data_IF_891016231669
#
_entry.id   IF_891016231669
#
_cell.length_a   1.000
_cell.length_b   1.000
_cell.length_c   1.000
_cell.angle_alpha   90.00
_cell.angle_beta   90.00
_cell.angle_gamma   90.00
#
_symmetry.space_group_name_H-M   'P 1'
#
loop_
_entity.id
_entity.type
_entity.pdbx_description
1 polymer ?
#
# COMPACT_ATOMS: atom_id res chain seq x y z
N UNK A 1 1.71 10.31 5.25
CA UNK A 1 2.67 9.09 5.26
C UNK A 1 1.12 7.96 4.56
N UNK A 2 1.81 7.79 3.53
CA UNK A 2 0.59 6.97 2.82
C UNK A 2 0.16 5.49 3.90
N UNK A 3 -0.02 5.03 5.01
CA UNK A 3 -0.81 4.32 5.76
C UNK A 3 -2.19 4.12 5.38
N UNK A 4 -2.32 2.75 4.92
CA UNK A 4 -3.68 2.02 5.08
C UNK A 4 -4.35 2.43 6.02
N UNK A 5 -5.42 2.15 6.19
CA UNK A 5 -6.25 1.93 7.58
C UNK A 5 -7.77 1.62 7.03
N UNK A 6 -8.21 0.01 8.04
CA UNK A 6 -9.42 -0.66 7.99
C UNK A 6 -9.51 -0.36 9.19
N UNK A 7 -11.01 -0.67 8.99
CA UNK A 7 -12.20 -0.44 10.80
C UNK A 7 -12.42 -2.19 10.48
N UNK A 8 -12.58 -2.65 10.05
CA UNK A 8 -12.95 -4.23 10.58
C UNK A 8 -11.95 -5.04 9.55
N UNK A 9 -12.22 -6.47 9.79
CA UNK A 9 -11.58 -7.42 8.89
C UNK A 9 -11.76 -7.93 7.86
N UNK A 10 -10.79 -7.77 6.54
CA UNK A 10 -11.03 -7.96 5.32
C UNK A 10 -10.39 -9.41 5.15
N UNK A 11 -11.17 -10.06 4.12
CA UNK A 11 -10.54 -11.52 4.06
C UNK A 11 -11.48 -12.63 4.38
N UNK A 12 -10.99 -13.55 4.45
CA UNK A 12 -12.20 -14.83 5.13
C UNK A 12 -12.32 -14.36 6.64
N UNK A 13 -13.83 -14.72 6.73
CA UNK A 13 -14.67 -14.62 7.74
C UNK A 13 -14.87 -12.81 8.29
N UNK A 14 -14.02 -12.30 7.20
CA UNK A 14 -14.62 -11.00 7.32
C UNK A 14 -15.35 -10.35 7.18
N UNK A 15 -15.47 -9.10 7.90
CA UNK A 15 -16.72 -7.90 7.57
C UNK A 15 -16.85 -7.66 6.33
N UNK A 16 -15.95 -7.45 5.58
CA UNK A 16 -15.83 -7.16 4.04
C UNK A 16 -16.41 -6.36 3.46
N UNK A 17 -16.12 -5.14 4.48
CA UNK A 17 -17.35 -3.61 4.07
C UNK A 17 -16.57 -3.28 2.80
N UNK A 18 -17.34 -2.17 2.21
CA UNK A 18 -16.57 -2.16 0.35
C UNK A 18 -15.65 -1.08 0.82
N UNK A 19 -15.44 0.02 1.98
CA UNK A 19 -14.41 0.95 1.85
C UNK A 19 -13.01 -0.18 2.23
N UNK A 20 -13.11 -0.88 3.23
CA UNK A 20 -12.09 -1.31 3.59
C UNK A 20 -11.39 -2.31 2.42
N UNK A 21 -12.39 -2.76 2.08
CA UNK A 21 -11.99 -4.11 0.95
C UNK A 21 -11.34 -3.35 -0.33
N UNK A 22 -11.81 -2.30 -0.92
CA UNK A 22 -11.22 -1.17 -1.39
C UNK A 22 -9.44 -0.97 -1.17
N UNK A 23 -9.91 -0.21 0.10
CA UNK A 23 -8.21 -0.27 0.33
C UNK A 23 -7.44 -1.24 0.90
N UNK A 24 -7.61 -2.30 0.81
CA UNK A 24 -6.66 -3.67 0.59
C UNK A 24 -6.64 -3.66 -0.77
N UNK A 25 -7.63 -3.93 -1.53
CA UNK A 25 -7.26 -4.47 -3.28
C UNK A 25 -6.44 -3.16 -3.92
N UNK A 26 -6.87 -1.99 -3.39
CA UNK A 26 -5.72 -0.93 -3.97
C UNK A 26 -3.99 -1.17 -3.67
N UNK A 27 -4.37 -1.28 -1.90
CA UNK A 27 -3.30 -1.63 -1.50
C UNK A 27 -2.10 -2.95 -1.67
N UNK A 28 -2.69 -4.41 -2.61
CA UNK A 28 -2.22 -5.24 -2.91
C UNK A 28 -1.72 -4.70 -4.02
N UNK A 29 -2.66 -4.13 -5.03
CA UNK A 29 -1.89 -3.76 -6.29
C UNK A 29 -0.15 -3.52 -6.40
N UNK A 30 -0.28 -2.08 -5.22
CA UNK A 30 1.17 -1.88 -4.82
C UNK A 30 1.92 -2.77 -4.88
N UNK A 31 1.97 -3.69 -3.79
CA UNK A 31 2.64 -4.47 -2.81
C UNK A 31 2.74 -5.73 -4.15
N UNK A 32 1.97 -6.11 -4.87
CA UNK A 32 2.33 -7.50 -5.54
C UNK A 32 3.01 -7.44 -6.75
N UNK A 33 3.29 -6.21 -6.91
CA UNK A 33 3.95 -5.77 -8.65
C UNK A 33 5.20 -6.36 -7.95
N UNK A 34 5.87 -6.32 -6.92
CA UNK A 34 7.13 -6.93 -6.72
C UNK A 34 7.39 -8.30 -6.59
N UNK A 35 5.95 -9.77 -6.53
CA UNK A 35 6.12 -10.42 -6.08
C UNK A 35 5.69 -10.82 -7.42
N UNK A 36 6.22 -11.52 -8.45
CA UNK A 36 5.67 -11.93 -9.71
C UNK A 36 5.11 -13.81 -8.90
N UNK A 37 4.18 -14.41 -10.32
CA UNK A 37 3.75 -13.83 -11.38
C UNK A 37 2.31 -13.24 -10.90
N UNK A 38 2.26 -12.43 -10.21
CA UNK A 38 0.93 -11.45 -10.14
C UNK A 38 0.21 -10.64 -11.12
N UNK A 39 -0.90 -10.54 -11.18
CA UNK A 39 -1.76 -10.15 -11.67
C UNK A 39 -2.47 -8.69 -11.18
N UNK A 40 -2.91 -7.71 -11.43
CA UNK A 40 -3.26 -6.31 -10.56
C UNK A 40 -4.94 -7.13 -10.44
N UNK A 41 -5.17 -6.94 -8.96
CA UNK A 41 -7.26 -7.09 -8.74
C UNK A 41 -7.81 -5.62 -9.39
N UNK A 42 -8.91 -6.07 -9.53
CA UNK A 42 -9.92 -5.08 -9.76
C UNK A 42 -10.09 -4.38 -8.48
N UNK A 43 -10.28 -3.22 -8.42
CA UNK A 43 -10.62 -2.75 -7.07
C UNK A 43 -12.38 -1.97 -7.01
N UNK A 44 -13.07 -3.05 -6.79
CA UNK A 44 -14.12 -2.76 -7.07
C UNK A 44 -15.01 -2.70 -5.41
N UNK A 45 -14.32 -3.26 -4.65
CA UNK A 45 -14.55 -3.34 -3.08
C UNK A 45 -15.31 -4.33 -2.62
N UNK A 46 -14.50 -5.77 -3.49
CA UNK A 46 -15.88 -6.93 -3.18
C UNK A 46 -15.25 -8.00 -3.51
N UNK A 47 -15.42 -8.89 -2.55
CA UNK A 47 -14.82 -10.51 -2.58
C UNK A 47 -15.45 -11.23 -3.34
N UNK A 48 -17.09 -11.07 -3.58
CA UNK A 48 -17.93 -12.07 -4.47
C UNK A 48 -18.76 -12.64 -3.33
N UNK A 49 -19.87 -13.37 -3.59
CA UNK A 49 -20.73 -14.47 -2.68
C UNK A 49 -19.84 -15.04 -2.33
N UNK A 50 -18.75 -15.53 -2.61
CA UNK A 50 -17.50 -16.88 -1.96
C UNK A 50 -16.19 -16.54 -1.92
N UNK A 51 -16.12 -15.54 -0.64
CA UNK A 51 -15.17 -15.13 -0.47
C UNK A 51 -13.56 -16.57 -0.41
N UNK A 52 -13.90 -17.74 -0.27
CA UNK A 52 -12.71 -18.57 -0.86
C UNK A 52 -12.28 -18.38 -2.08
N UNK A 53 -13.02 -18.33 -3.51
CA UNK A 53 -12.94 -18.24 -4.30
C UNK A 53 -12.26 -16.99 -4.84
N UNK A 54 -12.48 -15.84 -4.06
CA UNK A 54 -11.81 -14.46 -4.53
C UNK A 54 -10.28 -14.58 -4.80
N UNK A 55 -10.31 -13.35 -6.15
CA UNK A 55 -8.58 -12.84 -6.53
C UNK A 55 -8.21 -12.45 -5.11
N UNK A 56 -9.22 -11.41 -4.54
CA UNK A 56 -8.45 -10.97 -3.59
C UNK A 56 -7.57 -11.54 -2.32
N UNK A 57 -8.91 -12.46 -1.71
CA UNK A 57 -8.61 -13.56 -0.71
C UNK A 57 -7.35 -14.27 -1.07
N UNK A 58 -7.29 -14.78 -2.42
CA UNK A 58 -5.78 -15.37 -3.29
C UNK A 58 -4.87 -14.46 -2.89
N UNK A 59 -4.74 -13.24 -3.28
CA UNK A 59 -3.75 -12.21 -3.21
C UNK A 59 -3.14 -12.37 -1.77
N UNK A 60 -4.71 -11.54 -1.07
CA UNK A 60 -4.07 -11.89 0.33
C UNK A 60 -3.41 -12.95 0.85
N UNK A 61 -3.55 -14.26 0.95
CA UNK A 61 -2.79 -15.35 0.99
C UNK A 61 -1.32 -15.28 0.37
N UNK A 62 -1.40 -14.86 -1.16
CA UNK A 62 0.12 -14.95 -1.39
C UNK A 62 0.59 -13.71 -0.59
N UNK A 63 0.35 -12.08 -0.44
CA UNK A 63 0.96 -11.58 0.75
C UNK A 63 1.86 -11.94 1.65
N UNK A 64 0.62 -12.74 2.84
CA UNK A 64 1.08 -13.47 3.94
C UNK A 64 2.03 -14.30 3.68
N UNK A 65 2.11 -15.35 2.96
CA UNK A 65 3.25 -16.67 2.69
C UNK A 65 4.55 -15.88 2.16
N UNK A 66 4.69 -15.11 0.94
CA UNK A 66 5.57 -14.33 0.44
C UNK A 66 6.23 -13.28 1.77
N UNK A 67 5.71 -12.69 2.44
CA UNK A 67 6.01 -11.10 3.18
C UNK A 67 6.23 -11.22 4.67
N UNK A 68 5.45 -12.24 4.91
CA UNK A 68 5.16 -12.30 6.22
C UNK A 68 6.00 -14.10 7.11
N UNK A 69 6.43 -14.78 5.81
CA UNK A 69 6.57 -16.22 5.63
C UNK A 69 5.38 -17.07 6.87
N UNK A 70 4.63 -16.56 6.46
CA UNK A 70 3.29 -17.70 6.96
C UNK A 70 3.59 -18.85 6.76
N UNK A 71 3.67 -20.17 7.21
CA UNK A 71 3.20 -21.55 6.72
C UNK A 71 1.98 -21.87 6.51
N UNK A 72 1.00 -21.24 7.08
CA UNK A 72 -0.44 -21.46 6.51
C UNK A 72 -1.21 -20.09 6.87
N UNK A 73 -0.78 -19.39 5.43
CA UNK A 73 -1.67 -18.04 5.24
C UNK A 73 -2.96 -18.35 5.43
N UNK A 74 -4.28 -17.13 6.52
CA UNK A 74 -5.35 -17.57 6.77
C UNK A 74 -6.02 -16.65 5.30
N UNK A 75 -5.96 -16.06 5.13
CA UNK A 75 -6.14 -14.78 3.81
C UNK A 75 -7.41 -13.78 4.30
N UNK A 76 -6.46 -13.89 6.05
CA UNK A 76 -7.69 -12.42 6.52
C UNK A 76 -6.46 -11.64 6.82
N UNK A 77 -7.30 -10.39 6.96
CA UNK A 77 -6.37 -8.75 7.22
C UNK A 77 -7.27 -8.39 8.61
N UNK A 78 -6.73 -8.69 9.60
CA UNK A 78 -7.51 -7.95 10.89
C UNK A 78 -7.07 -6.64 10.98
N UNK A 79 -8.19 -5.34 11.79
CA UNK A 79 -7.72 -4.46 11.55
C UNK A 79 -6.94 -4.00 12.98
N UNK A 80 -5.73 -3.11 12.32
CA UNK A 80 -4.27 -3.00 13.33
C UNK A 80 -3.80 -4.54 13.57
N UNK A 81 -4.00 -5.74 12.91
CA UNK A 81 -3.48 -6.99 13.04
C UNK A 81 -2.06 -7.08 11.92
N UNK A 82 -0.97 -8.28 12.39
CA UNK A 82 0.22 -8.59 11.85
C UNK A 82 0.07 -8.24 10.72
N UNK A 83 -0.83 -8.70 9.59
CA UNK A 83 -0.45 -8.54 7.95
C UNK A 83 -0.74 -7.02 7.37
N UNK A 84 -2.06 -6.16 8.80
CA UNK A 84 -2.49 -5.05 8.30
C UNK A 84 -0.94 -4.24 8.46
N UNK A 85 -0.31 -4.36 9.34
CA UNK A 85 1.11 -3.13 10.18
C UNK A 85 2.36 -3.49 8.94
N UNK A 86 2.45 -4.89 8.13
CA UNK A 86 3.64 -5.39 7.79
C UNK A 86 3.29 -5.03 6.06
N UNK A 87 1.66 -4.68 5.68
CA UNK A 87 1.89 -4.02 4.92
C UNK A 87 2.11 -2.22 4.69
N UNK A 88 1.51 -2.03 5.62
CA UNK A 88 1.70 -0.01 6.34
C UNK A 88 3.39 -0.29 6.28
N UNK A 89 4.00 -1.50 6.77
CA UNK A 89 5.78 -0.76 6.78
C UNK A 89 5.88 -1.23 5.16
N UNK A 90 5.56 -1.84 4.13
CA UNK A 90 6.20 -2.25 3.03
C UNK A 90 5.65 -0.96 2.49
N UNK A 91 4.64 -0.61 2.41
CA UNK A 91 4.46 0.61 1.69
C UNK A 91 4.61 2.05 1.84
N UNK A 92 5.24 2.22 3.19
CA UNK A 92 6.31 3.06 4.11
C UNK A 92 7.78 2.82 3.22
N UNK A 93 8.30 1.93 2.71
CA UNK A 93 9.25 1.27 2.44
C UNK A 93 9.82 1.42 1.11
N UNK A 94 8.42 1.06 0.45
CA UNK A 94 8.23 1.72 -1.22
C UNK A 94 8.60 2.54 -1.65
N UNK A 95 8.03 3.93 -0.81
CA UNK A 95 7.95 4.73 -1.15
C UNK A 95 9.10 5.92 -0.36
N UNK A 96 9.75 5.12 0.45
CA UNK A 96 11.37 5.83 0.58
C UNK A 96 11.97 5.49 -0.11
N UNK A 97 11.90 4.63 -1.02
CA UNK A 97 13.42 3.77 -2.16
C UNK A 97 12.43 4.54 -3.37
N UNK A 98 11.50 4.76 -3.62
CA UNK A 98 11.40 5.76 -5.04
C UNK A 98 12.04 7.36 -4.50
N UNK A 99 11.57 7.82 -3.63
CA UNK A 99 12.33 9.16 -2.60
C UNK A 99 13.43 9.09 -3.28
N UNK A 100 14.64 8.22 -2.78
CA UNK A 100 16.15 7.95 -2.69
C UNK A 100 16.11 8.09 -4.35
N UNK A 101 15.19 7.37 -5.31
CA UNK A 101 15.87 7.11 -6.93
C UNK A 101 15.43 8.16 -7.88
N UNK A 102 15.12 9.38 -7.56
CA UNK A 102 14.58 10.36 -8.31
C UNK A 102 15.70 11.12 -8.57
N UNK A 103 16.00 11.40 -10.00
CA UNK A 103 17.25 12.36 -9.96
C UNK A 103 16.83 13.97 -9.81
N UNK A 104 18.00 14.39 -8.64
CA UNK A 104 17.39 15.83 -8.57
C UNK A 104 17.01 16.82 -9.78
N UNK A 105 15.57 16.65 -10.01
CA UNK A 105 15.33 17.64 -11.04
C UNK A 105 14.23 18.04 -11.10
N UNK A 106 13.59 19.76 -10.50
CA UNK A 106 12.69 20.12 -10.53
C UNK A 106 12.23 20.24 -8.98
N UNK A 107 13.36 20.95 -8.52
CA UNK A 107 13.09 21.66 -7.50
C UNK A 107 12.99 23.19 -8.19
N UNK A 108 12.29 23.52 -8.67
CA UNK A 108 12.30 25.34 -9.01
C UNK A 108 12.14 25.66 -8.49
N UNK A 109 13.20 26.21 -7.11
CA UNK A 109 13.02 27.45 -6.20
C UNK A 109 13.36 28.32 -7.15
N UNK A 110 12.42 29.16 -8.04
CA UNK A 110 12.66 30.60 -8.38
C UNK A 110 12.19 31.53 -7.11
N UNK A 111 12.04 32.59 -6.69
CA UNK A 111 11.67 33.47 -5.44
C UNK A 111 12.52 33.39 -4.78
N UNK A 112 13.63 34.30 -4.88
CA UNK A 112 14.39 35.53 -5.29
C UNK A 112 15.52 36.06 -4.80
N UNK A 113 16.45 36.21 -5.86
CA UNK A 113 17.34 37.19 -5.83
C UNK A 113 18.02 38.20 -4.70
N UNK A 114 18.61 38.08 -3.88
CA UNK A 114 19.56 39.15 -3.51
C UNK A 114 19.74 40.32 -4.50
N UNK A 115 19.41 41.07 -4.48
CA UNK A 115 19.09 42.53 -4.63
C UNK A 115 20.04 43.62 -3.24
N UNK A 116 21.42 43.58 -3.93
CA UNK A 116 22.56 44.42 -3.33
C UNK A 116 21.85 45.92 -3.05
N UNK A 117 21.86 46.81 -1.77
CA UNK A 117 21.79 47.92 -1.17
C UNK A 117 22.41 48.46 -0.81
N UNK A 118 23.81 49.02 -1.72
CA UNK A 118 25.31 49.42 -1.25
C UNK A 118 24.68 50.47 -0.13
N UNK A 119 25.75 50.92 0.84
CA UNK A 119 26.04 51.78 1.66
C UNK A 119 26.37 52.99 0.72
N UNK A 120 26.56 54.26 0.09
CA UNK A 120 27.08 54.97 0.00
C UNK A 120 25.98 56.57 0.90
N UNK A 121 26.30 57.54 1.50
CA UNK A 121 27.80 57.93 2.22
C UNK A 121 27.70 58.58 3.11
#
# INVERSE_FOLDING_TARGET
MSSIKITQAVGLGGANNLNDVKVVQTALNKLLKFIPPTKSLIVDGRLGSRPESSKTVVAIKLFQSKVLNMVRPDGKIDANGRTHRKMNEKLLTTLSKVTYKLPIASIDIQMLSDSEGSPRI
#
